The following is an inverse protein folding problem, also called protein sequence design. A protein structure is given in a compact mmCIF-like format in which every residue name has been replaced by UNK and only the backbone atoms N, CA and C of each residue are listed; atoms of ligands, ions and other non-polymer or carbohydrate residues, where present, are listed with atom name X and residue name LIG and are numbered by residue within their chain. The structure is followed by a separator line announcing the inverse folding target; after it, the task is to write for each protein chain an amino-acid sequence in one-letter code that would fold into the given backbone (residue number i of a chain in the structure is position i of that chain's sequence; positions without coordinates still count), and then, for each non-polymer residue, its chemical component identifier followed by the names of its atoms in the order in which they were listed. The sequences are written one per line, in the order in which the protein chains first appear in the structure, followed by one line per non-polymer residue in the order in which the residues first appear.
data_IF_779229113601
#
_entry.id   IF_779229113601
#
_cell.length_a   1.000
_cell.length_b   1.000
_cell.length_c   1.000
_cell.angle_alpha   90.00
_cell.angle_beta   90.00
_cell.angle_gamma   90.00
#
_symmetry.space_group_name_H-M   'P 1'
#
loop_
_entity.id
_entity.type
_entity.pdbx_description
1 polymer ?
#
# COMPACT_ATOMS: atom_id res chain seq x y z
N UNK A 1 -6.55 -4.16 -7.90
CA UNK A 1 -7.03 -2.77 -8.34
C UNK A 1 -8.12 -2.72 -8.96
N UNK A 2 -9.26 -2.34 -8.40
CA UNK A 2 -10.54 -2.22 -8.83
C UNK A 2 -10.85 -2.02 -10.38
N UNK A 3 -10.00 -1.39 -11.34
CA UNK A 3 -9.59 -0.94 -12.04
C UNK A 3 -8.23 -0.62 -13.19
N UNK A 4 -8.37 -0.64 -14.39
CA UNK A 4 -7.18 -0.06 -14.81
C UNK A 4 -7.07 1.22 -14.63
N UNK A 5 -7.99 2.00 -14.78
CA UNK A 5 -7.75 3.57 -14.42
C UNK A 5 -7.03 3.95 -13.44
N UNK A 6 -6.76 3.10 -12.27
CA UNK A 6 -6.48 3.53 -10.57
C UNK A 6 -4.74 2.82 -10.70
N UNK A 7 -4.30 2.84 -12.11
CA UNK A 7 -2.82 1.97 -12.51
C UNK A 7 -2.07 3.43 -12.06
N UNK A 8 -2.30 4.48 -12.16
CA UNK A 8 -0.90 5.42 -12.08
C UNK A 8 -0.38 5.50 -10.76
N UNK A 9 -2.13 5.38 -9.97
CA UNK A 9 -1.68 5.38 -8.53
C UNK A 9 -0.89 3.74 -7.87
N UNK A 10 -1.40 2.97 -8.55
CA UNK A 10 -1.04 1.65 -7.76
C UNK A 10 0.45 1.49 -8.71
N UNK A 11 0.96 2.01 -9.94
CA UNK A 11 1.80 1.65 -9.79
C UNK A 11 3.08 2.18 -9.38
N UNK A 12 3.14 3.11 -8.21
CA UNK A 12 3.80 3.30 -6.84
C UNK A 12 4.53 2.53 -6.13
N UNK A 13 2.96 1.47 -6.18
CA UNK A 13 3.21 0.39 -5.13
C UNK A 13 3.97 -1.16 -5.84
N UNK A 14 3.69 -1.38 -7.06
CA UNK A 14 4.61 -1.97 -8.14
C UNK A 14 6.15 -1.52 -7.87
N UNK A 15 6.25 -0.07 -8.85
CA UNK A 15 7.72 0.17 -8.44
C UNK A 15 8.34 -0.03 -7.28
N UNK A 16 7.57 0.18 -5.95
CA UNK A 16 8.67 0.23 -4.66
C UNK A 16 8.50 -1.57 -4.29
N UNK A 17 7.66 -2.45 -4.95
CA UNK A 17 8.38 -4.01 -4.22
C UNK A 17 9.05 -4.43 -5.45
N UNK A 18 9.10 -3.74 -6.91
CA UNK A 18 9.98 -4.22 -7.53
C UNK A 18 11.95 -3.52 -7.43
N UNK A 19 11.68 -2.60 -6.41
CA UNK A 19 12.96 -1.86 -6.21
C UNK A 19 13.90 -3.30 -5.09
N UNK A 20 12.55 -3.44 -3.95
CA UNK A 20 12.98 -4.18 -2.86
C UNK A 20 12.93 -5.77 -3.15
N UNK A 21 12.94 -6.17 -4.91
CA UNK A 21 13.45 -7.39 -5.29
C UNK A 21 12.09 -8.28 -4.62
N UNK A 22 10.99 -7.85 -4.39
CA UNK A 22 9.69 -8.68 -3.77
C UNK A 22 8.74 -9.54 -5.13
N UNK A 23 8.92 -10.51 -5.32
CA UNK A 23 7.76 -11.49 -5.97
C UNK A 23 6.24 -10.79 -5.83
N UNK A 24 5.54 -10.46 -7.12
CA UNK A 24 4.58 -9.65 -7.31
C UNK A 24 3.27 -10.28 -8.00
N UNK A 25 2.10 -10.41 -8.09
CA UNK A 25 1.18 -10.35 -8.99
C UNK A 25 0.37 -8.99 -9.44
N UNK A 26 -0.36 -8.50 -10.48
CA UNK A 26 -0.80 -7.37 -10.84
C UNK A 26 -2.26 -7.75 -11.24
N UNK A 27 -3.28 -7.22 -10.89
CA UNK A 27 -4.40 -7.82 -10.90
C UNK A 27 -5.79 -6.74 -11.15
N UNK A 28 -6.19 -6.23 -12.34
CA UNK A 28 -7.74 -5.70 -12.16
C UNK A 28 -9.09 -6.58 -11.83
N UNK A 29 -9.19 -6.39 -10.82
CA UNK A 29 -10.87 -7.14 -10.35
C UNK A 29 -11.77 -6.25 -9.21
N UNK A 30 -12.85 -6.06 -9.96
CA UNK A 30 -14.00 -5.41 -9.38
C UNK A 30 -14.68 -5.90 -8.50
N UNK A 31 -15.19 -5.76 -7.40
CA UNK A 31 -16.02 -6.36 -6.44
C UNK A 31 -17.47 -5.89 -6.84
N UNK A 32 -17.59 -5.25 -7.49
CA UNK A 32 -19.15 -4.86 -8.15
C UNK A 32 -19.67 -5.66 -9.58
N UNK A 33 -18.16 -5.71 -9.92
CA UNK A 33 -18.54 -6.29 -11.21
C UNK A 33 -18.01 -7.38 -11.62
N UNK A 34 -16.73 -8.07 -11.28
CA UNK A 34 -16.75 -9.37 -11.24
C UNK A 34 -16.45 -10.22 -9.51
N UNK A 35 -17.54 -10.44 -8.93
CA UNK A 35 -17.22 -10.49 -7.87
C UNK A 35 -17.21 -12.09 -7.56
N UNK A 36 -17.01 -12.86 -8.50
CA UNK A 36 -16.90 -14.55 -8.64
C UNK A 36 -14.72 -14.48 -8.66
N UNK A 37 -14.76 -13.36 -9.76
CA UNK A 37 -13.31 -13.58 -9.67
C UNK A 37 -12.20 -12.77 -8.98
N UNK A 38 -12.98 -11.95 -7.55
CA UNK A 38 -12.73 -11.42 -6.93
C UNK A 38 -12.47 -12.58 -5.73
N UNK A 39 -13.45 -13.67 -5.58
CA UNK A 39 -14.00 -14.11 -4.46
C UNK A 39 -12.76 -15.64 -4.80
N UNK A 40 -12.67 -15.87 -6.12
CA UNK A 40 -11.61 -17.05 -6.37
C UNK A 40 -10.39 -16.70 -6.15
N UNK A 41 -9.81 -15.31 -6.74
CA UNK A 41 -8.67 -14.81 -6.17
C UNK A 41 -8.50 -14.91 -4.73
N UNK A 42 -9.07 -14.51 -3.74
CA UNK A 42 -9.06 -14.48 -2.45
C UNK A 42 -8.84 -15.54 -1.57
N UNK A 43 -9.66 -16.95 -2.29
CA UNK A 43 -9.54 -18.19 -1.69
C UNK A 43 -8.18 -19.04 -2.01
N UNK A 44 -7.71 -18.83 -3.27
CA UNK A 44 -6.31 -19.20 -3.33
C UNK A 44 -5.43 -18.76 -3.29
N UNK A 45 -5.11 -17.38 -3.05
CA UNK A 45 -3.84 -16.43 -3.12
C UNK A 45 -3.24 -17.24 -2.13
N UNK A 46 -3.00 -18.01 -1.17
CA UNK A 46 -2.38 -18.57 -0.19
C UNK A 46 -2.04 -19.52 -0.95
N UNK A 47 -2.76 -20.41 -1.25
CA UNK A 47 -2.21 -21.52 -1.89
C UNK A 47 -1.12 -21.05 -2.96
N UNK A 48 -1.47 -19.80 -3.74
CA UNK A 48 -0.34 -19.73 -4.37
C UNK A 48 0.92 -19.11 -3.98
N UNK A 49 1.16 -18.79 -2.30
CA UNK A 49 2.37 -18.64 -1.81
C UNK A 49 2.54 -17.25 -1.97
N UNK A 50 1.00 -16.49 -2.07
CA UNK A 50 1.09 -14.85 -1.62
C UNK A 50 0.87 -15.00 0.06
N UNK A 51 1.67 -13.79 0.69
CA UNK A 51 1.34 -13.37 2.31
C UNK A 51 1.09 -12.32 1.99
N UNK A 52 0.68 -11.45 1.65
CA UNK A 52 -0.10 -10.09 1.58
C UNK A 52 -0.45 -9.52 0.17
N UNK A 53 -1.74 -9.19 0.51
CA UNK A 53 -2.62 -8.45 -0.68
C UNK A 53 -2.63 -7.11 -0.29
N UNK A 54 -2.18 -6.13 -1.33
CA UNK A 54 -2.57 -5.12 -1.32
C UNK A 54 -4.25 -4.09 -2.49
N UNK A 55 -4.79 -3.86 -1.93
CA UNK A 55 -5.78 -3.60 -2.96
C UNK A 55 -6.60 -2.34 -2.90
N UNK A 56 -6.22 -1.90 -3.95
CA UNK A 56 -6.99 -0.29 -4.17
C UNK A 56 -8.18 -0.44 -5.42
N UNK A 57 -8.73 0.77 -4.27
CA UNK A 57 -9.99 1.11 -4.40
C UNK A 57 -10.75 2.70 -4.60
N UNK A 58 -11.34 2.85 -5.53
CA UNK A 58 -12.18 4.60 -5.04
C UNK A 58 -13.75 4.10 -5.35
N UNK A 59 -13.74 5.37 -4.88
CA UNK A 59 -15.71 5.86 -4.59
C UNK A 59 -16.04 4.37 -3.44
N UNK A 60 -17.01 4.20 -3.27
CA UNK A 60 -17.89 2.90 -2.59
C UNK A 60 -16.20 1.74 -2.78
N UNK A 61 -15.56 1.78 -2.01
CA UNK A 61 -14.50 0.90 -2.27
C UNK A 61 -14.46 -0.13 -1.65
N UNK A 62 -15.43 -1.25 -2.35
CA UNK A 62 -16.12 -2.90 -1.64
C UNK A 62 -14.61 -3.41 -1.70
N UNK A 63 -13.70 -3.66 -2.18
CA UNK A 63 -12.75 -4.57 -2.93
C UNK A 63 -11.99 -5.08 -1.75
N UNK A 64 -11.35 -4.18 -0.84
CA UNK A 64 -10.30 -4.75 0.00
C UNK A 64 -11.14 -5.12 0.91
N UNK A 65 -12.38 -5.00 1.58
CA UNK A 65 -13.33 -5.84 2.49
C UNK A 65 -13.54 -6.78 2.13
N UNK A 66 -13.89 -7.11 0.98
CA UNK A 66 -14.41 -8.24 0.22
C UNK A 66 -13.68 -9.09 -0.21
N UNK A 67 -12.32 -8.96 0.10
CA UNK A 67 -10.51 -9.42 -0.09
C UNK A 67 -10.65 -10.03 1.39
N UNK A 68 -10.67 -9.00 1.95
CA UNK A 68 -10.36 -9.63 3.55
C UNK A 68 -11.72 -10.46 4.05
N UNK A 69 -12.44 -10.43 4.11
CA UNK A 69 -13.61 -11.75 4.73
C UNK A 69 -13.68 -12.86 3.86
N UNK A 70 -12.71 -12.79 2.81
CA UNK A 70 -12.34 -14.07 2.19
C UNK A 70 -11.41 -15.14 2.56
N UNK A 71 -10.12 -14.07 2.47
CA UNK A 71 -8.97 -14.72 2.92
C UNK A 71 -8.29 -14.59 4.25
N UNK A 72 -7.50 -15.75 5.12
CA UNK A 72 -6.76 -15.39 5.96
C UNK A 72 -5.44 -14.32 6.06
N UNK A 73 -5.18 -14.11 4.46
CA UNK A 73 -3.20 -13.12 4.52
C UNK A 73 -4.17 -11.72 4.75
N UNK A 74 -3.11 -11.00 5.34
CA UNK A 74 -3.25 -9.49 5.51
C UNK A 74 -3.40 -9.17 3.91
N UNK A 75 -4.66 -7.87 4.38
CA UNK A 75 -4.83 -6.76 3.57
C UNK A 75 -4.49 -5.37 3.70
N UNK A 76 -4.28 -4.82 3.00
CA UNK A 76 -3.64 -3.95 2.86
C UNK A 76 -4.71 -2.59 2.24
N UNK A 77 -5.36 -2.03 2.27
CA UNK A 77 -6.32 -1.49 1.96
C UNK A 77 -5.88 0.02 1.13
N UNK A 78 -5.86 0.88 0.01
CA UNK A 78 -5.54 1.67 -0.47
C UNK A 78 -6.76 2.79 -1.19
N UNK A 79 -7.42 3.43 -0.47
CA UNK A 79 -8.28 4.56 -0.57
C UNK A 79 -7.86 5.28 -1.94
N UNK A 80 -8.77 5.40 -3.39
CA UNK A 80 -8.26 5.97 -4.21
C UNK A 80 -8.86 7.97 -4.39
N UNK A 81 -8.34 8.78 -4.75
CA UNK A 81 -9.24 9.66 -5.12
C UNK A 81 -9.92 9.42 -6.66
N UNK A 82 -10.69 9.41 -6.52
CA UNK A 82 -12.21 9.49 -7.80
C UNK A 82 -13.10 10.10 -7.78
N UNK A 83 -13.69 10.02 -6.67
CA UNK A 83 -14.79 10.61 -5.92
C UNK A 83 -14.79 11.55 -4.83
N UNK A 84 -15.29 12.56 -4.08
CA UNK A 84 -15.31 13.80 -2.96
C UNK A 84 -13.30 13.06 -2.25
N UNK A 85 -12.73 13.31 -3.08
CA UNK A 85 -10.95 13.52 -3.29
C UNK A 85 -10.98 12.36 -2.55
N UNK A 86 -11.80 11.36 -2.63
CA UNK A 86 -11.02 9.78 -2.00
C UNK A 86 -11.60 9.80 -0.31
N UNK A 87 -12.19 10.84 -0.11
CA UNK A 87 -13.10 10.48 1.42
C UNK A 87 -14.14 9.57 1.74
N UNK A 88 -15.04 9.40 0.33
CA UNK A 88 -16.01 7.92 0.46
C UNK A 88 -15.18 6.85 0.34
N UNK A 89 -13.39 6.84 -0.25
CA UNK A 89 -12.88 5.64 -0.28
C UNK A 89 -12.14 4.98 1.21
N UNK A 90 -11.38 6.30 1.64
CA UNK A 90 -11.30 6.17 2.78
C UNK A 90 -12.30 5.28 3.81
N UNK A 91 -13.69 6.31 4.10
CA UNK A 91 -14.89 5.60 5.08
C UNK A 91 -14.99 4.02 3.99
N UNK A 92 -15.00 4.08 3.67
CA UNK A 92 -15.65 2.22 2.65
C UNK A 92 -14.52 1.43 2.88
N UNK A 93 -12.96 2.03 3.05
CA UNK A 93 -12.44 0.82 3.57
C UNK A 93 -11.64 0.72 4.90
N UNK A 94 -11.77 2.00 5.65
CA UNK A 94 -11.57 1.76 6.72
C UNK A 94 -12.00 1.34 8.17
N UNK A 95 -13.38 1.93 7.96
CA UNK A 95 -15.11 1.28 8.70
C UNK A 95 -15.24 -0.19 8.54
N UNK A 96 -14.60 -1.32 8.97
CA UNK A 96 -14.63 -2.80 8.95
C UNK A 96 -14.88 -3.06 9.87
N UNK A 97 -15.96 -4.00 10.03
CA UNK A 97 -16.16 -4.69 11.29
C UNK A 97 -15.25 -5.67 11.74
N UNK A 98 -15.62 -6.00 13.28
CA UNK A 98 -15.31 -6.55 14.15
C UNK A 98 -14.41 -7.84 13.43
N UNK A 99 -13.49 -8.53 13.65
CA UNK A 99 -13.00 -9.48 13.49
C UNK A 99 -12.45 -9.62 11.36
N UNK A 100 -12.86 -8.54 10.76
CA UNK A 100 -12.28 -8.58 9.70
C UNK A 100 -11.92 -7.08 9.48
N UNK A 101 -10.56 -7.28 9.75
CA UNK A 101 -9.37 -6.08 9.31
C UNK A 101 -8.88 -6.12 8.21
N UNK A 102 -9.23 -4.25 7.53
CA UNK A 102 -8.19 -4.52 6.74
C UNK A 102 -7.42 -2.88 7.17
N UNK A 103 -6.09 -2.95 7.33
CA UNK A 103 -4.74 -2.02 7.66
C UNK A 103 -4.72 -1.16 5.79
N UNK A 104 -5.43 0.28 6.52
CA UNK A 104 -5.64 1.56 5.97
C UNK A 104 -4.65 1.99 5.77
N UNK A 105 -3.92 2.86 4.49
CA UNK A 105 -3.16 3.22 4.46
C UNK A 105 -3.86 5.15 3.52
N UNK A 106 -3.19 6.34 3.84
CA UNK A 106 -3.73 6.96 3.40
C UNK A 106 -4.11 7.50 2.09
N UNK A 107 -4.96 8.39 1.79
CA UNK A 107 -5.16 8.02 -0.07
C UNK A 107 -4.44 8.27 -1.13
N UNK A 108 -4.41 7.80 -2.04
CA UNK A 108 -3.28 7.54 -2.98
C UNK A 108 -1.97 7.00 -2.38
N UNK A 109 -1.99 6.42 -1.11
CA UNK A 109 -0.94 5.89 -0.02
C UNK A 109 -0.54 4.64 -0.86
N UNK A 110 -0.41 3.94 -2.32
CA UNK A 110 -0.08 2.75 -2.79
C UNK A 110 1.56 2.82 -2.11
N UNK A 111 2.68 3.63 -2.43
CA UNK A 111 3.76 3.76 -2.04
C UNK A 111 3.71 2.99 -0.40
N UNK A 112 3.09 3.48 0.69
CA UNK A 112 2.49 3.15 1.96
C UNK A 112 2.67 1.58 2.35
N UNK A 113 1.33 1.31 1.04
CA UNK A 113 0.71 -0.11 0.94
C UNK A 113 1.90 -0.97 0.93
N UNK A 114 3.03 -0.30 -0.42
CA UNK A 114 4.02 -1.48 -0.58
C UNK A 114 4.92 -1.69 0.67
N UNK A 115 5.06 -0.16 1.72
CA UNK A 115 6.48 -0.71 2.55
C UNK A 115 5.86 -0.79 3.65
N UNK A 116 4.54 -0.98 3.69
CA UNK A 116 3.63 -2.18 4.60
C UNK A 116 3.32 -3.27 4.78
N UNK A 117 3.54 -3.90 3.38
CA UNK A 117 3.67 -4.93 3.20
C UNK A 117 5.10 -5.57 2.91
N UNK A 118 6.20 -4.49 2.77
CA UNK A 118 7.52 -5.10 2.65
C UNK A 118 7.81 -5.72 4.50
N UNK A 119 7.53 -4.59 5.38
CA UNK A 119 7.67 -4.58 6.71
C UNK A 119 6.96 -5.82 7.23
N UNK A 120 6.07 -6.08 7.22
CA UNK A 120 5.29 -7.38 7.19
C UNK A 120 6.25 -8.88 6.71
N UNK A 121 6.39 -8.43 5.36
CA UNK A 121 7.43 -9.83 4.74
C UNK A 121 8.79 -10.10 5.78
N UNK A 122 9.34 -8.62 6.12
CA UNK A 122 10.53 -8.37 7.00
C UNK A 122 10.69 -9.51 7.75
N UNK A 123 9.22 -9.96 8.56
CA UNK A 123 9.89 -10.42 9.56
C UNK A 123 9.67 -12.05 9.48
N UNK A 124 10.07 -12.68 8.07
CA UNK A 124 10.22 -13.39 8.21
C UNK A 124 11.57 -13.68 7.17
N UNK A 125 11.88 -13.04 6.85
CA UNK A 125 13.07 -11.97 5.34
C UNK A 125 13.92 -11.44 6.02
N UNK A 126 15.39 -12.30 5.97
CA UNK A 126 15.94 -11.62 7.00
C UNK A 126 16.73 -10.46 6.12
N UNK A 127 17.01 -11.36 4.63
CA UNK A 127 17.62 -10.94 3.32
C UNK A 127 16.92 -9.44 2.85
N UNK A 128 15.51 -9.53 2.84
CA UNK A 128 14.61 -8.36 3.07
C UNK A 128 14.71 -7.13 4.09
N UNK A 129 14.78 -7.43 5.56
CA UNK A 129 14.93 -6.87 6.65
C UNK A 129 16.01 -5.60 6.31
N UNK A 130 17.09 -6.53 5.33
CA UNK A 130 18.38 -5.25 5.29
C UNK A 130 18.37 -4.73 4.49
N UNK A 131 17.74 -4.76 3.12
CA UNK A 131 17.60 -4.23 1.71
C UNK A 131 16.48 -3.01 2.66
N UNK A 132 15.09 -3.47 3.04
CA UNK A 132 14.31 -2.16 3.82
C UNK A 132 15.33 -1.10 4.79
N UNK A 133 16.09 -2.07 5.02
CA UNK A 133 17.17 -0.86 6.21
C UNK A 133 17.78 -0.16 5.48
N UNK A 134 18.67 -0.58 5.01
CA UNK A 134 19.29 -0.12 3.87
C UNK A 134 18.48 1.35 3.41
N UNK A 135 17.20 1.07 2.51
CA UNK A 135 16.40 2.32 1.53
C UNK A 135 16.20 2.82 3.06
N UNK A 136 16.22 2.66 4.17
CA UNK A 136 15.03 3.72 5.25
C UNK A 136 16.67 4.72 5.87
N UNK A 137 17.84 4.08 5.66
CA UNK A 137 18.59 5.19 5.96
C UNK A 137 18.95 5.81 5.14
N UNK A 138 19.05 5.41 3.85
CA UNK A 138 18.96 6.72 2.60
C UNK A 138 18.10 7.45 3.26
N UNK A 139 16.60 7.22 3.43
CA UNK A 139 15.72 7.98 3.35
C UNK A 139 16.01 9.30 4.16
N UNK A 140 16.61 8.81 5.77
CA UNK A 140 17.30 9.60 6.82
C UNK A 140 18.73 10.22 6.39
N UNK A 141 19.45 9.34 5.33
CA UNK A 141 20.26 10.36 5.48
C UNK A 141 20.36 12.09 4.14
N UNK A 142 18.97 11.51 3.11
CA UNK A 142 18.66 12.74 2.75
C UNK A 142 18.24 14.12 3.56
N UNK A 143 17.41 13.80 4.63
CA UNK A 143 17.01 14.95 5.31
C UNK A 143 18.07 15.36 6.16
N UNK A 144 18.61 14.52 6.66
CA UNK A 144 19.93 15.08 7.68
C UNK A 144 21.29 16.14 6.54
N UNK A 145 21.02 15.85 5.46
CA UNK A 145 21.41 16.41 4.25
C UNK A 145 21.09 18.35 3.98
N UNK A 146 19.21 17.43 4.13
CA UNK A 146 18.87 18.83 3.41
C UNK A 146 18.17 20.08 4.93
N UNK A 147 18.64 19.67 6.49
CA UNK A 147 18.95 20.33 7.25
C UNK A 147 20.44 21.03 7.45
N UNK A 148 21.27 20.44 6.86
CA UNK A 148 22.69 20.91 6.60
C UNK A 148 22.56 22.25 5.43
N UNK A 149 21.94 21.75 4.16
CA UNK A 149 21.51 22.36 3.26
C UNK A 149 21.07 24.18 3.63
N UNK A 150 19.75 23.67 4.35
CA UNK A 150 18.78 24.46 4.88
C UNK A 150 19.66 25.90 6.17
N UNK A 151 20.84 25.08 6.76
CA UNK A 151 21.24 25.94 7.53
C UNK A 151 22.41 26.68 7.19
N UNK A 152 23.25 26.80 5.63
CA UNK A 152 23.68 27.42 4.89
C UNK A 152 22.86 28.76 4.39
N UNK A 153 21.72 28.55 4.49
CA UNK A 153 20.54 29.67 4.00
C UNK A 153 20.78 30.97 4.82
N UNK A 154 21.65 32.11 4.86
CA UNK A 154 21.18 33.51 5.96
C UNK A 154 19.81 34.37 5.00
N UNK A 155 19.63 34.55 6.80
CA UNK A 155 18.92 35.74 6.80
C UNK A 155 18.85 36.17 8.26
N UNK A 156 18.43 37.45 8.10
CA UNK A 156 18.97 38.60 9.16
C UNK A 156 18.56 38.35 10.59
N UNK A 157 17.62 37.38 10.48
CA UNK A 157 17.08 36.88 11.85
C UNK A 157 16.90 35.42 12.33
N UNK A 158 17.90 34.59 11.41
CA UNK A 158 18.19 33.62 11.29
C UNK A 158 18.98 32.89 12.23
N UNK A 159 18.59 31.98 13.36
CA UNK A 159 19.63 31.81 14.94
C UNK A 159 19.38 30.19 14.98
N UNK A 160 19.63 29.12 13.21
CA UNK A 160 20.15 27.77 13.31
C UNK A 160 21.11 28.31 11.99
#
# INVERSE_FOLDING_TARGET
MGSTSDLPIMKKAADFLNSMEVPFEMLALSAHRTPEEVADFARNAAGRGVKVIIAGAGMAAALPGVIAAITPLPVIGVPLSATLQGTDALYSIVQMPPAIPVATVGIDGAMNAAVLAVRILSLADSALADRYGAWTSELNGKIVKANRDLAEIKYDFKTN
#
